data_IF_920420066524
#
_entry.id   IF_920420066524
#
_cell.length_a   1.000
_cell.length_b   1.000
_cell.length_c   1.000
_cell.angle_alpha   90.00
_cell.angle_beta   90.00
_cell.angle_gamma   90.00
#
_symmetry.space_group_name_H-M   'P 1'
#
loop_
_entity.id
_entity.type
_entity.pdbx_description
1 polymer ?
#
# COMPACT_ATOMS: atom_id res chain seq x y z
N UNK A 1 -22.85 42.59 43.87
CA UNK A 1 -23.60 41.53 43.42
C UNK A 1 -24.06 41.74 41.59
N UNK A 2 -24.75 43.14 41.24
CA UNK A 2 -24.60 42.84 39.68
C UNK A 2 -23.44 42.65 38.88
N UNK A 3 -22.42 43.27 39.32
CA UNK A 3 -20.78 43.43 38.60
C UNK A 3 -20.68 42.20 38.64
N UNK A 4 -20.54 41.14 39.33
CA UNK A 4 -19.68 40.19 39.27
C UNK A 4 -20.82 39.17 38.71
N UNK A 5 -21.54 39.63 38.29
CA UNK A 5 -22.50 38.36 37.47
C UNK A 5 -22.45 38.80 35.78
N UNK A 6 -22.03 39.85 36.06
CA UNK A 6 -21.56 40.28 34.65
C UNK A 6 -20.54 40.12 33.50
N UNK A 7 -19.44 40.14 34.44
CA UNK A 7 -18.35 39.24 34.46
C UNK A 7 -18.39 37.38 34.26
N UNK A 8 -18.94 37.03 34.72
CA UNK A 8 -19.27 35.53 34.94
C UNK A 8 -20.26 34.95 33.55
N UNK A 9 -20.68 35.37 32.82
CA UNK A 9 -21.71 35.82 31.06
C UNK A 9 -20.92 36.21 30.89
N UNK A 10 -19.77 37.21 30.26
CA UNK A 10 -18.95 37.73 29.44
C UNK A 10 -17.50 36.34 29.17
N UNK A 11 -17.30 36.10 30.51
CA UNK A 11 -16.08 34.56 30.58
C UNK A 11 -16.89 33.87 29.71
N UNK A 12 -17.94 33.14 30.28
CA UNK A 12 -19.01 32.09 29.68
C UNK A 12 -19.12 32.29 27.86
N UNK A 13 -19.32 34.00 27.83
CA UNK A 13 -19.35 33.80 26.52
C UNK A 13 -18.22 33.53 25.71
N UNK A 14 -16.84 33.65 25.87
CA UNK A 14 -15.38 33.55 25.47
C UNK A 14 -14.92 32.07 24.99
N UNK A 15 -15.43 31.29 25.70
CA UNK A 15 -14.97 29.91 26.25
C UNK A 15 -16.42 29.22 24.89
N UNK A 16 -17.35 29.56 24.23
CA UNK A 16 -17.77 29.15 23.20
C UNK A 16 -17.38 29.26 21.79
N UNK A 17 -16.25 30.35 21.51
CA UNK A 17 -15.82 30.49 20.22
C UNK A 17 -14.65 29.70 19.63
N UNK A 18 -14.53 28.43 20.63
CA UNK A 18 -13.64 27.47 19.86
C UNK A 18 -14.36 26.73 18.98
N UNK A 19 -14.10 27.32 17.12
CA UNK A 19 -14.67 26.28 16.27
C UNK A 19 -13.54 26.18 16.18
N UNK A 20 -13.69 24.53 15.92
CA UNK A 20 -12.32 23.98 15.14
C UNK A 20 -12.90 23.73 14.17
N UNK A 21 -11.53 24.64 13.06
CA UNK A 21 -11.77 24.10 11.57
C UNK A 21 -11.73 22.35 11.27
N UNK A 22 -12.66 22.74 10.58
CA UNK A 22 -12.80 21.25 9.70
C UNK A 22 -11.77 20.95 8.71
N UNK A 23 -10.96 20.09 8.74
CA UNK A 23 -10.26 19.92 7.39
C UNK A 23 -11.00 19.37 6.92
N UNK A 24 -11.21 19.53 5.60
CA UNK A 24 -11.54 18.61 4.36
C UNK A 24 -10.62 17.22 3.78
N UNK A 25 -11.30 16.55 4.07
CA UNK A 25 -10.38 14.96 4.11
C UNK A 25 -10.51 14.43 2.90
N UNK A 26 -11.36 14.83 1.60
CA UNK A 26 -11.59 13.74 0.43
C UNK A 26 -10.58 13.84 -0.37
N UNK A 27 -10.60 12.46 -1.47
CA UNK A 27 -9.62 12.52 -2.36
C UNK A 27 -9.77 13.46 -3.40
N UNK A 28 -8.91 14.02 -4.34
CA UNK A 28 -9.39 14.91 -5.49
C UNK A 28 -10.17 16.05 -5.13
N UNK A 29 -9.64 17.14 -4.55
CA UNK A 29 -10.48 17.97 -4.01
C UNK A 29 -10.15 19.06 -5.11
N UNK A 30 -9.22 18.99 -6.42
CA UNK A 30 -8.87 19.69 -7.43
C UNK A 30 -9.36 19.26 -8.65
N UNK A 31 -10.38 18.53 -8.90
CA UNK A 31 -10.95 17.56 -9.71
C UNK A 31 -12.49 18.72 -10.01
N UNK A 32 -12.84 19.73 -10.82
CA UNK A 32 -14.28 19.91 -11.09
C UNK A 32 -15.19 18.46 -11.70
N UNK A 33 -16.57 18.90 -11.70
CA UNK A 33 -17.27 17.62 -12.38
C UNK A 33 -17.16 16.95 -13.79
N UNK A 34 -15.90 17.83 -14.72
CA UNK A 34 -15.87 17.84 -16.14
C UNK A 34 -14.68 17.95 -16.48
N UNK A 35 -13.69 17.88 -15.13
CA UNK A 35 -12.28 17.97 -16.00
C UNK A 35 -11.60 16.69 -16.18
N UNK A 36 -11.03 16.62 -17.14
CA UNK A 36 -10.15 15.56 -18.24
C UNK A 36 -8.79 15.64 -17.66
N UNK A 37 -8.42 14.29 -16.48
CA UNK A 37 -7.46 13.96 -16.25
C UNK A 37 -6.92 13.52 -17.51
N UNK A 38 -6.53 13.18 -18.60
CA UNK A 38 -5.93 12.42 -19.96
C UNK A 38 -4.65 13.29 -20.13
N UNK A 39 -4.41 14.20 -20.03
CA UNK A 39 -2.88 15.20 -19.84
C UNK A 39 -2.28 14.47 -19.10
N UNK A 40 -2.55 13.67 -18.06
CA UNK A 40 -1.66 12.87 -17.12
C UNK A 40 -1.44 11.41 -17.35
N UNK A 41 -1.26 11.10 -18.74
CA UNK A 41 -0.86 9.54 -19.02
C UNK A 41 0.34 9.73 -18.51
N UNK A 42 -0.12 8.32 -17.53
CA UNK A 42 1.41 8.19 -16.99
C UNK A 42 1.97 6.79 -18.03
N UNK A 43 3.36 7.09 -18.28
CA UNK A 43 3.88 5.66 -19.06
C UNK A 43 3.87 4.59 -18.42
N UNK A 44 3.30 3.79 -18.45
CA UNK A 44 3.21 2.45 -17.85
C UNK A 44 4.07 1.82 -18.33
N UNK A 45 5.17 1.61 -17.45
CA UNK A 45 7.09 1.02 -17.75
C UNK A 45 6.30 -0.06 -16.77
N UNK A 46 6.75 -1.28 -18.14
CA UNK A 46 6.09 -2.69 -17.74
C UNK A 46 7.28 -3.54 -16.74
N UNK A 47 7.06 -4.52 -16.10
CA UNK A 47 8.01 -4.56 -15.17
C UNK A 47 8.91 -5.64 -15.67
N UNK A 48 10.22 -5.91 -15.72
CA UNK A 48 10.94 -6.54 -15.68
C UNK A 48 11.37 -7.42 -14.80
N UNK A 49 12.07 -8.75 -15.13
CA UNK A 49 12.20 -9.60 -14.40
C UNK A 49 13.89 -9.20 -13.88
N UNK A 50 13.64 -9.58 -12.84
CA UNK A 50 15.19 -9.70 -12.26
C UNK A 50 15.64 -10.61 -11.30
N UNK A 51 16.68 -10.74 -11.07
CA UNK A 51 17.23 -11.95 -10.34
C UNK A 51 17.04 -12.08 -8.86
N UNK A 52 16.31 -13.35 -8.75
CA UNK A 52 15.55 -13.49 -7.51
C UNK A 52 14.22 -13.68 -7.80
N UNK A 53 13.95 -12.99 -8.66
CA UNK A 53 12.42 -13.96 -9.27
C UNK A 53 12.29 -15.04 -9.06
N UNK A 54 10.80 -15.53 -8.62
CA UNK A 54 10.07 -16.57 -8.68
C UNK A 54 8.98 -16.44 -9.99
N UNK A 55 9.41 -17.28 -10.69
CA UNK A 55 8.23 -17.62 -11.99
C UNK A 55 7.55 -19.15 -12.18
N UNK A 56 6.20 -18.37 -12.28
CA UNK A 56 5.52 -19.91 -12.50
C UNK A 56 5.23 -19.45 -14.38
N UNK A 57 5.89 -20.79 -14.84
CA UNK A 57 5.72 -21.19 -15.88
C UNK A 57 4.94 -22.58 -16.13
N UNK A 58 3.99 -21.87 -17.37
CA UNK A 58 3.19 -23.15 -17.79
C UNK A 58 2.67 -23.06 -19.17
N UNK A 59 3.33 -24.56 -19.61
CA UNK A 59 3.30 -24.72 -20.98
C UNK A 59 2.27 -25.56 -21.07
N UNK A 60 1.37 -24.99 -22.29
CA UNK A 60 0.39 -26.02 -22.87
C UNK A 60 -0.03 -26.28 -24.44
N UNK A 61 -0.42 -27.17 -24.78
CA UNK A 61 -0.66 -27.43 -26.09
C UNK A 61 -2.07 -28.14 -26.42
N UNK A 62 -2.52 -27.74 -27.33
CA UNK A 62 -4.02 -27.99 -27.75
C UNK A 62 -3.58 -29.32 -28.71
N UNK A 63 -2.63 -29.26 -29.32
CA UNK A 63 -2.63 -30.64 -29.85
C UNK A 63 -2.04 -31.90 -29.62
N UNK A 64 -1.01 -31.17 -28.52
CA UNK A 64 -0.46 -32.63 -27.92
C UNK A 64 0.23 -32.16 -26.45
N UNK A 65 -1.46 -32.32 -25.31
CA UNK A 65 -0.86 -32.00 -23.95
C UNK A 65 -0.19 -32.62 -22.75
N UNK A 66 -0.27 -33.74 -23.70
CA UNK A 66 0.93 -34.61 -23.01
C UNK A 66 2.28 -34.74 -22.90
N UNK A 67 2.62 -33.62 -24.23
CA UNK A 67 3.78 -33.69 -24.48
C UNK A 67 3.98 -32.38 -23.93
N UNK A 68 3.23 -31.34 -23.51
CA UNK A 68 3.24 -29.82 -22.94
C UNK A 68 3.59 -30.35 -21.12
N UNK A 69 3.36 -31.45 -20.65
CA UNK A 69 3.29 -31.78 -19.50
C UNK A 69 4.57 -31.92 -19.02
N UNK A 70 5.52 -32.56 -20.21
CA UNK A 70 7.00 -32.51 -19.23
C UNK A 70 7.56 -31.23 -19.37
N UNK A 71 6.66 -30.30 -19.19
CA UNK A 71 7.77 -28.52 -18.89
C UNK A 71 7.34 -28.49 -17.87
N UNK A 72 5.76 -29.09 -17.35
CA UNK A 72 5.24 -28.34 -16.23
C UNK A 72 5.66 -29.85 -15.11
N UNK A 73 6.70 -28.87 -14.34
CA UNK A 73 7.35 -29.80 -13.29
C UNK A 73 6.40 -30.25 -12.19
N UNK A 74 5.45 -31.39 -11.70
CA UNK A 74 4.31 -30.69 -10.76
C UNK A 74 5.26 -30.44 -9.43
N UNK A 75 4.23 -30.09 -8.31
CA UNK A 75 4.69 -29.12 -7.02
C UNK A 75 5.21 -30.93 -6.43
N UNK A 76 6.28 -30.77 -6.20
CA UNK A 76 6.41 -32.27 -5.14
C UNK A 76 6.76 -31.94 -3.78
N UNK A 77 5.31 -31.76 -3.20
CA UNK A 77 4.46 -31.73 -1.61
C UNK A 77 5.64 -32.52 -0.55
N UNK A 78 6.82 -32.93 -1.07
CA UNK A 78 7.61 -33.99 -0.17
C UNK A 78 8.56 -32.95 0.55
N UNK A 79 8.91 -32.19 0.11
CA UNK A 79 10.02 -30.72 0.73
C UNK A 79 9.28 -30.29 2.00
N UNK A 80 10.15 -31.32 2.76
CA UNK A 80 9.43 -30.96 4.39
C UNK A 80 10.00 -29.05 4.85
N UNK A 81 8.88 -28.51 4.94
CA UNK A 81 8.85 -26.99 5.59
C UNK A 81 8.37 -26.20 4.35
N UNK A 82 8.50 -26.29 3.51
CA UNK A 82 7.28 -25.20 2.29
C UNK A 82 5.88 -25.15 2.76
N UNK A 83 5.72 -24.93 3.32
CA UNK A 83 4.11 -24.44 4.05
C UNK A 83 3.92 -22.72 3.68
N UNK A 84 4.58 -22.23 2.20
CA UNK A 84 4.13 -20.78 2.04
C UNK A 84 2.71 -21.19 1.16
N UNK A 85 1.68 -21.25 2.20
CA UNK A 85 0.16 -21.52 2.05
C UNK A 85 -0.49 -20.39 2.06
N UNK A 86 0.34 -19.24 2.09
CA UNK A 86 0.07 -17.91 2.73
C UNK A 86 0.42 -16.63 1.80
N UNK A 87 0.48 -16.94 0.36
CA UNK A 87 0.61 -15.75 -0.48
C UNK A 87 -0.96 -15.95 -1.25
N UNK A 88 -1.72 -15.21 -0.90
CA UNK A 88 -3.18 -15.35 -1.15
C UNK A 88 -3.43 -15.23 -2.77
N UNK A 89 -3.21 -16.54 -3.64
CA UNK A 89 -3.10 -16.63 -4.87
C UNK A 89 -3.38 -18.21 -4.81
N UNK A 90 -3.87 -18.53 -6.51
CA UNK A 90 -4.43 -19.53 -6.39
C UNK A 90 -3.76 -20.79 -6.50
N UNK A 91 -3.99 -22.03 -5.96
CA UNK A 91 -3.06 -23.17 -6.01
C UNK A 91 -2.27 -23.34 -6.82
N UNK A 92 -1.14 -23.74 -6.37
CA UNK A 92 0.19 -23.56 -7.20
C UNK A 92 0.09 -25.04 -7.74
N UNK A 93 -0.07 -25.62 -9.08
CA UNK A 93 0.15 -26.96 -9.15
C UNK A 93 1.55 -27.33 -10.07
N UNK A 94 2.60 -26.20 -10.38
CA UNK A 94 3.94 -26.45 -10.59
C UNK A 94 5.03 -25.81 -9.81
N UNK A 95 5.87 -26.58 -9.88
CA UNK A 95 7.06 -26.28 -9.56
C UNK A 95 7.88 -24.45 -9.58
N UNK A 96 7.72 -23.75 -8.61
CA UNK A 96 8.54 -22.60 -9.59
C UNK A 96 9.76 -22.66 -9.82
N UNK A 97 10.14 -21.60 -10.79
CA UNK A 97 11.73 -21.32 -11.09
C UNK A 97 11.92 -20.35 -10.77
N UNK A 98 13.21 -20.20 -9.92
CA UNK A 98 14.03 -19.58 -9.70
C UNK A 98 14.94 -18.61 -10.47
N UNK A 99 14.90 -17.33 -10.66
CA UNK A 99 15.92 -16.26 -11.58
C UNK A 99 17.62 -16.24 -10.24
N UNK A 100 18.33 -17.04 -11.02
CA UNK A 100 19.72 -16.89 -10.37
C UNK A 100 20.50 -15.90 -10.31
N UNK A 101 21.24 -15.60 -9.65
CA UNK A 101 22.17 -14.65 -9.71
C UNK A 101 22.79 -14.14 -11.03
N UNK A 102 22.95 -14.66 -11.81
CA UNK A 102 23.67 -13.84 -13.04
C UNK A 102 22.09 -13.66 -13.95
N UNK A 103 21.08 -14.18 -13.24
CA UNK A 103 19.51 -13.56 -14.22
C UNK A 103 19.22 -14.43 -15.23
N UNK A 104 19.33 -15.98 -15.14
CA UNK A 104 19.08 -17.13 -15.77
C UNK A 104 17.82 -17.72 -15.04
N UNK A 105 17.32 -18.87 -15.79
CA UNK A 105 16.52 -19.57 -15.10
C UNK A 105 16.72 -21.28 -15.96
N UNK A 106 16.69 -22.24 -15.13
CA UNK A 106 16.99 -24.24 -15.73
C UNK A 106 15.63 -24.33 -16.19
N UNK A 107 15.67 -24.42 -17.30
CA UNK A 107 14.50 -24.90 -17.72
C UNK A 107 14.19 -26.17 -18.59
N UNK A 108 13.48 -27.30 -18.23
CA UNK A 108 13.63 -28.51 -18.60
C UNK A 108 13.77 -28.19 -20.33
N UNK A 109 14.50 -29.28 -21.02
CA UNK A 109 14.93 -29.69 -21.84
C UNK A 109 15.29 -28.49 -22.43
N UNK A 110 14.92 -27.05 -22.41
CA UNK A 110 15.97 -25.82 -23.45
C UNK A 110 17.23 -25.82 -22.22
N UNK A 111 17.54 -25.93 -21.11
CA UNK A 111 18.71 -25.63 -20.54
C UNK A 111 18.19 -24.85 -20.15
N UNK A 112 19.51 -23.44 -19.83
CA UNK A 112 19.59 -22.32 -19.37
C UNK A 112 18.98 -21.19 -20.24
N UNK A 113 17.95 -20.47 -19.85
CA UNK A 113 17.67 -19.09 -20.42
C UNK A 113 17.97 -18.30 -19.77
N UNK A 114 18.18 -17.14 -20.56
CA UNK A 114 18.20 -15.91 -19.91
C UNK A 114 16.95 -15.08 -19.36
N UNK A 115 16.83 -14.48 -18.47
CA UNK A 115 15.61 -13.82 -18.05
C UNK A 115 15.39 -11.98 -17.82
N UNK A 116 16.63 -11.98 -17.03
CA UNK A 116 16.60 -11.07 -16.33
C UNK A 116 16.91 -9.82 -17.53
N UNK A 117 16.15 -8.71 -17.10
CA UNK A 117 15.89 -7.65 -18.25
C UNK A 117 14.68 -7.68 -19.35
N UNK A 118 14.00 -9.06 -19.52
CA UNK A 118 12.89 -9.33 -19.87
C UNK A 118 11.38 -9.02 -19.34
N UNK A 119 10.37 -8.37 -20.09
CA UNK A 119 8.95 -8.70 -19.72
C UNK A 119 8.68 -9.90 -19.58
N UNK A 120 7.49 -10.29 -18.86
CA UNK A 120 6.43 -11.55 -18.74
C UNK A 120 6.47 -12.10 -19.96
N UNK A 121 5.90 -11.34 -21.11
CA UNK A 121 5.44 -11.68 -22.56
C UNK A 121 6.70 -11.85 -23.38
N UNK A 122 7.46 -10.86 -23.31
CA UNK A 122 9.34 -11.32 -23.66
C UNK A 122 9.51 -13.16 -23.53
N UNK A 123 9.67 -12.87 -22.35
CA UNK A 123 9.88 -14.56 -21.95
C UNK A 123 8.96 -15.49 -22.55
N UNK A 124 7.35 -15.39 -22.08
CA UNK A 124 6.82 -16.53 -22.96
C UNK A 124 7.12 -16.59 -24.65
N UNK A 125 6.76 -15.60 -24.90
CA UNK A 125 7.30 -15.64 -26.31
C UNK A 125 8.84 -16.44 -27.00
N UNK A 126 10.04 -15.95 -26.09
CA UNK A 126 11.54 -16.34 -26.12
C UNK A 126 11.19 -18.20 -25.69
N UNK A 127 10.42 -18.46 -24.77
CA UNK A 127 10.17 -19.86 -24.82
C UNK A 127 9.09 -20.45 -25.93
N UNK A 128 8.37 -19.86 -26.45
CA UNK A 128 7.67 -20.44 -27.29
C UNK A 128 8.08 -20.60 -28.73
N UNK A 129 9.18 -19.39 -28.89
CA UNK A 129 9.87 -19.97 -30.03
C UNK A 129 10.77 -20.89 -29.78
N UNK A 130 11.78 -21.04 -29.15
CA UNK A 130 12.96 -22.15 -28.50
C UNK A 130 12.15 -23.49 -28.84
N UNK A 131 10.83 -23.66 -28.46
CA UNK A 131 10.28 -24.87 -28.22
C UNK A 131 10.17 -25.26 -29.87
N UNK A 132 9.18 -23.97 -30.18
CA UNK A 132 9.13 -24.32 -32.24
C UNK A 132 10.39 -24.53 -32.74
N UNK A 133 11.14 -23.78 -32.48
CA UNK A 133 12.20 -24.01 -33.69
C UNK A 133 13.19 -25.26 -33.19
N UNK A 134 13.29 -25.72 -32.11
CA UNK A 134 13.65 -27.23 -31.92
C UNK A 134 12.74 -28.79 -31.91
N UNK A 135 11.99 -27.77 -32.51
CA UNK A 135 10.50 -29.00 -32.92
C UNK A 135 9.89 -30.10 -32.07
N UNK A 136 9.90 -29.37 -30.74
CA UNK A 136 9.67 -29.65 -29.56
C UNK A 136 8.13 -29.66 -29.50
N UNK A 137 7.52 -28.65 -29.85
CA UNK A 137 5.89 -28.46 -29.28
C UNK A 137 5.80 -27.24 -31.03
N UNK A 138 4.72 -27.40 -31.79
CA UNK A 138 4.48 -26.67 -32.60
C UNK A 138 3.25 -25.24 -32.30
N UNK A 139 2.59 -25.69 -31.39
CA UNK A 139 1.91 -24.84 -30.83
C UNK A 139 1.45 -24.78 -29.36
N UNK A 140 2.82 -24.56 -28.88
CA UNK A 140 3.23 -24.13 -27.72
C UNK A 140 2.63 -23.15 -27.43
N UNK A 141 1.71 -22.94 -26.27
CA UNK A 141 1.01 -21.57 -25.25
C UNK A 141 1.98 -21.62 -24.05
N UNK A 142 2.57 -20.57 -23.98
CA UNK A 142 3.26 -20.46 -22.38
C UNK A 142 2.58 -19.29 -21.99
N UNK A 143 2.43 -19.23 -20.58
CA UNK A 143 2.04 -18.38 -19.49
C UNK A 143 3.66 -18.06 -18.54
N UNK A 144 3.75 -17.04 -18.39
CA UNK A 144 4.41 -16.55 -17.10
C UNK A 144 4.11 -15.61 -16.47
N UNK A 145 4.16 -15.94 -15.23
CA UNK A 145 3.57 -15.27 -13.85
C UNK A 145 4.76 -15.26 -12.80
N UNK A 146 4.49 -13.92 -12.27
CA UNK A 146 5.88 -13.79 -11.05
C UNK A 146 5.11 -13.91 -9.71
N UNK A 147 5.61 -14.91 -9.29
CA UNK A 147 4.90 -15.16 -7.61
C UNK A 147 5.16 -14.14 -6.22
N UNK A 148 6.57 -13.48 -6.24
CA UNK A 148 7.44 -12.83 -5.66
C UNK A 148 7.23 -11.14 -5.92
N UNK A 149 6.36 -10.74 -6.74
CA UNK A 149 6.16 -9.34 -6.93
C UNK A 149 5.12 -9.00 -6.11
N UNK A 150 5.78 -7.70 -5.11
CA UNK A 150 4.92 -7.44 -4.33
C UNK A 150 5.39 -5.74 -3.71
N UNK A 151 4.04 -5.02 -3.26
CA UNK A 151 4.43 -4.09 -2.76
C UNK A 151 3.60 -4.04 -1.12
N UNK A 152 4.56 -3.27 0.19
CA UNK A 152 3.91 -3.45 1.11
C UNK A 152 3.95 -2.17 1.65
N UNK A 153 2.42 -2.29 2.46
CA UNK A 153 1.20 -1.30 2.47
C UNK A 153 1.18 -1.22 4.40
N UNK A 154 1.97 -0.04 4.79
CA UNK A 154 1.93 -0.17 6.55
C UNK A 154 1.11 1.39 6.82
N UNK A 155 0.53 1.20 8.34
CA UNK A 155 0.85 2.23 9.00
C UNK A 155 -1.37 2.30 8.92
N UNK A 156 -1.79 4.02 8.57
CA UNK A 156 -3.17 3.63 8.91
C UNK A 156 -4.06 3.42 7.69
N UNK A 157 -4.38 2.22 7.19
CA UNK A 157 -4.88 1.71 6.71
C UNK A 157 -5.92 0.44 7.64
N UNK A 158 -6.87 0.31 6.24
CA UNK A 158 -7.92 -0.95 7.04
C UNK A 158 -7.56 -2.36 6.82
N UNK A 159 -6.31 -2.28 5.72
CA UNK A 159 -5.92 -3.93 6.24
C UNK A 159 -4.51 -3.54 5.56
N UNK A 160 -3.14 -3.47 6.77
CA UNK A 160 -1.90 -3.31 6.19
C UNK A 160 -1.45 -4.58 5.93
N UNK A 161 -0.45 -4.45 5.22
CA UNK A 161 -0.33 -6.02 4.88
C UNK A 161 0.62 -6.35 3.21
N UNK A 162 1.21 -7.05 2.85
CA UNK A 162 1.77 -7.28 1.27
C UNK A 162 0.58 -7.20 0.30
N UNK A 163 0.36 -6.36 -0.68
CA UNK A 163 -0.13 -6.17 -2.05
C UNK A 163 0.35 -6.78 -3.52
N UNK A 164 -0.19 -7.97 -3.62
CA UNK A 164 0.39 -8.28 -5.09
C UNK A 164 0.88 -7.65 -6.42
N UNK A 165 1.50 -7.98 -7.14
CA UNK A 165 1.59 -7.17 -8.13
C UNK A 165 1.68 -7.95 -9.61
N UNK A 166 -0.17 -8.14 -9.19
CA UNK A 166 -0.85 -9.63 -10.10
C UNK A 166 -0.75 -9.18 -11.51
N UNK A 167 -0.90 -7.52 -12.29
CA UNK A 167 -0.14 -6.83 -13.58
C UNK A 167 0.57 -6.52 -13.70
N UNK A 168 1.05 -6.28 -14.59
CA UNK A 168 2.45 -5.85 -15.37
C UNK A 168 2.50 -4.19 -14.40
N UNK A 169 1.16 -3.74 -13.81
CA UNK A 169 1.30 -2.18 -13.29
C UNK A 169 0.62 -2.46 -12.43
N UNK A 170 0.80 -1.67 -10.77
CA UNK A 170 -0.01 -1.56 -9.89
C UNK A 170 0.37 -0.32 -9.48
N UNK A 171 -0.92 0.49 -9.28
CA UNK A 171 -0.83 1.85 -8.97
C UNK A 171 -0.99 1.96 -7.56
N UNK A 172 -0.77 3.45 -7.25
CA UNK A 172 -0.48 3.47 -5.79
C UNK A 172 -2.24 3.46 -5.04
N UNK A 173 -3.16 4.14 -5.74
CA UNK A 173 -4.45 4.30 -5.40
C UNK A 173 -5.22 2.57 -5.72
N UNK A 174 -4.94 1.99 -6.22
CA UNK A 174 -5.19 0.45 -6.74
C UNK A 174 -4.37 -0.33 -5.04
N UNK A 175 -2.87 -0.56 -4.93
CA UNK A 175 -2.67 -0.90 -3.87
C UNK A 175 -3.52 -0.24 -2.35
N UNK A 176 -3.73 0.54 -2.18
CA UNK A 176 -4.75 1.27 -1.37
C UNK A 176 -6.36 0.73 -1.18
N UNK A 177 -6.52 0.50 -2.29
CA UNK A 177 -7.87 -0.20 -2.40
C UNK A 177 -7.79 -1.19 -2.19
N UNK A 178 -7.10 -2.10 -2.58
CA UNK A 178 -6.99 -3.63 -2.26
C UNK A 178 -6.39 -3.59 -0.44
N UNK A 179 -5.81 -2.45 0.26
CA UNK A 179 -5.54 -2.56 1.41
C UNK A 179 -7.25 -1.92 2.07
N UNK A 180 -7.87 -1.95 1.63
CA UNK A 180 -9.45 -1.25 2.09
C UNK A 180 -9.39 0.09 2.22
N UNK A 181 -8.96 0.96 1.90
CA UNK A 181 -8.44 2.41 2.04
C UNK A 181 -8.12 2.96 3.16
N UNK A 182 -7.60 3.94 2.96
CA UNK A 182 -7.01 4.65 4.26
C UNK A 182 -8.23 4.75 5.63
N UNK A 183 -7.76 4.35 6.88
CA UNK A 183 -8.65 4.55 7.93
C UNK A 183 -8.71 6.33 7.89
N UNK A 184 -10.28 6.45 9.28
CA UNK A 184 -10.59 7.59 9.15
C UNK A 184 -9.13 8.28 9.69
N UNK A 185 -8.42 7.53 10.26
CA UNK A 185 -7.27 8.69 11.16
C UNK A 185 -6.00 8.84 10.26
N UNK A 186 -5.79 8.35 9.11
CA UNK A 186 -4.94 8.02 8.00
C UNK A 186 -4.75 9.54 7.52
N UNK A 187 -3.82 10.16 7.58
CA UNK A 187 -3.60 11.33 6.54
C UNK A 187 -3.43 11.14 4.93
N UNK A 188 -4.33 11.54 4.79
CA UNK A 188 -4.20 11.60 2.96
C UNK A 188 -3.55 12.70 1.92
N UNK A 189 -3.00 13.57 2.90
CA UNK A 189 -2.17 14.77 2.41
C UNK A 189 -0.65 14.36 2.31
N UNK A 190 -0.61 13.23 3.10
CA UNK A 190 1.13 13.00 3.52
C UNK A 190 1.03 11.06 3.05
N UNK A 191 1.36 10.81 1.94
CA UNK A 191 0.96 9.25 2.03
C UNK A 191 3.12 9.26 1.15
N UNK A 192 3.64 8.22 2.03
CA UNK A 192 4.72 8.15 1.88
C UNK A 192 5.00 6.86 1.21
N UNK A 193 5.77 6.78 -0.19
CA UNK A 193 6.21 5.89 -0.73
C UNK A 193 7.84 5.68 -1.00
N UNK A 194 8.00 4.90 0.01
CA UNK A 194 9.69 4.32 -0.26
C UNK A 194 9.87 3.55 -1.14
N UNK A 195 11.05 4.01 -2.01
CA UNK A 195 11.31 2.63 -2.92
C UNK A 195 12.70 2.51 -2.97
N UNK A 196 13.50 1.47 -3.47
CA UNK A 196 14.25 1.00 -3.64
C UNK A 196 15.46 1.61 -5.10
N UNK A 197 16.06 1.97 -5.13
CA UNK A 197 17.21 2.83 -5.80
C UNK A 197 18.49 2.09 -5.60
N UNK A 198 19.17 1.29 -6.25
CA UNK A 198 20.41 0.54 -6.09
C UNK A 198 20.82 0.39 -4.57
N UNK A 199 21.61 1.05 -4.13
CA UNK A 199 22.17 1.07 -2.56
C UNK A 199 21.29 2.21 -1.86
N UNK A 200 20.37 2.93 -2.33
CA UNK A 200 19.63 3.48 -1.63
C UNK A 200 18.14 3.66 -1.55
N UNK A 201 17.30 4.56 -0.89
CA UNK A 201 16.07 4.55 -0.52
C UNK A 201 15.60 6.10 -1.05
N UNK A 202 14.57 6.08 -2.07
CA UNK A 202 14.36 7.41 -2.35
C UNK A 202 12.55 7.48 -1.59
N UNK A 203 12.42 8.13 -0.95
CA UNK A 203 11.00 8.70 -0.55
C UNK A 203 10.20 9.36 -1.40
N UNK A 204 8.88 9.34 -1.48
CA UNK A 204 8.27 10.42 -2.39
C UNK A 204 6.97 10.47 -1.74
N UNK A 205 6.68 11.51 -1.17
CA UNK A 205 5.60 12.23 -0.61
C UNK A 205 4.48 12.39 -1.43
N UNK A 206 3.17 11.98 -1.44
CA UNK A 206 2.06 11.96 -2.87
C UNK A 206 1.03 12.56 -1.24
N UNK A 207 0.10 13.58 -2.06
CA UNK A 207 -0.88 14.07 -1.37
C UNK A 207 -1.98 13.75 -2.37
N UNK A 208 -3.09 12.33 -1.81
CA UNK A 208 -4.26 12.25 -2.32
C UNK A 208 -5.46 12.45 -2.36
N UNK A 209 -5.14 14.40 -1.58
CA UNK A 209 -6.24 14.63 -1.60
C UNK A 209 -6.22 16.08 -3.13
N UNK A 210 -5.06 15.77 -3.70
CA UNK A 210 -5.38 16.52 -4.87
C UNK A 210 -4.93 15.03 -6.14
N UNK A 211 -5.48 15.40 -7.24
CA UNK A 211 -5.39 14.88 -7.97
C UNK A 211 -4.16 14.82 -9.00
N UNK A 212 -3.85 16.31 -9.38
CA UNK A 212 -2.52 16.28 -9.76
C UNK A 212 -1.32 15.54 -9.46
N UNK A 213 -1.06 16.23 -7.97
CA UNK A 213 0.03 15.29 -6.97
C UNK A 213 -0.12 14.30 -7.20
N UNK A 214 -1.17 13.33 -7.54
CA UNK A 214 -1.03 11.69 -7.27
C UNK A 214 -0.66 11.50 -8.92
N UNK A 215 -1.28 11.61 -9.86
CA UNK A 215 -0.97 11.26 -11.63
C UNK A 215 0.32 11.69 -11.44
N UNK A 216 0.90 12.91 -11.30
CA UNK A 216 2.41 13.52 -11.88
C UNK A 216 3.59 12.78 -10.76
N UNK A 217 3.23 12.14 -10.04
CA UNK A 217 3.90 11.71 -8.83
C UNK A 217 4.36 10.55 -9.71
N UNK A 218 6.35 10.29 -9.83
CA UNK A 218 7.02 9.17 -10.04
C UNK A 218 6.73 7.58 -9.30
N UNK A 219 6.09 8.07 -8.06
CA UNK A 219 5.44 7.17 -7.33
C UNK A 219 3.71 6.53 -7.11
N UNK A 220 3.60 6.92 -8.73
CA UNK A 220 1.85 6.68 -8.96
C UNK A 220 1.84 5.44 -9.50
N UNK A 221 2.71 4.83 -10.08
CA UNK A 221 3.23 3.67 -10.73
C UNK A 221 4.02 2.59 -9.88
N UNK A 222 3.55 2.14 -8.93
CA UNK A 222 4.33 1.47 -8.02
C UNK A 222 5.04 0.27 -8.25
N UNK A 223 6.80 -0.01 -7.73
CA UNK A 223 7.60 -0.86 -8.21
C UNK A 223 7.59 -1.89 -7.08
N UNK A 224 8.52 -3.17 -7.63
CA UNK A 224 8.71 -4.08 -6.49
C UNK A 224 9.03 -3.73 -5.59
N UNK A 225 8.63 -4.29 -4.06
CA UNK A 225 9.45 -4.03 -2.79
C UNK A 225 9.55 -2.27 -2.61
N UNK A 226 8.65 -1.68 -2.98
CA UNK A 226 8.24 -0.54 -2.57
C UNK A 226 7.21 -0.56 -1.27
N UNK A 227 7.28 0.40 -0.07
CA UNK A 227 7.07 0.71 0.61
C UNK A 227 5.87 1.68 1.15
N UNK A 228 4.64 1.43 1.24
CA UNK A 228 3.79 2.59 1.05
C UNK A 228 3.66 2.98 2.26
N UNK A 229 3.50 3.95 3.38
CA UNK A 229 3.20 4.28 4.57
C UNK A 229 2.20 5.48 4.96
N UNK A 230 1.14 4.79 5.37
CA UNK A 230 0.29 6.17 5.42
C UNK A 230 0.26 6.38 7.22
N UNK A 231 0.34 7.98 7.15
CA UNK A 231 0.51 8.49 8.65
C UNK A 231 -0.79 8.80 9.26
N UNK A 232 -0.82 8.29 10.87
CA UNK A 232 -1.61 8.76 11.40
C UNK A 232 -1.61 10.20 11.81
N UNK A 233 -3.06 10.43 11.75
CA UNK A 233 -3.43 12.39 11.90
C UNK A 233 -3.19 12.94 13.46
N UNK A 234 -2.52 13.67 14.09
CA UNK A 234 -2.08 14.27 15.29
C UNK A 234 -3.27 13.87 16.24
N UNK A 235 -4.31 13.56 16.16
CA UNK A 235 -5.42 13.03 17.27
C UNK A 235 -4.70 11.63 17.66
N UNK A 236 -4.37 10.74 16.52
CA UNK A 236 -4.19 9.01 16.59
C UNK A 236 -2.71 9.02 17.25
N UNK A 237 -1.73 10.23 17.13
CA UNK A 237 -0.52 10.25 17.23
C UNK A 237 -0.57 10.33 19.24
N UNK A 238 -1.31 11.59 19.23
CA UNK A 238 -1.14 11.93 20.63
C UNK A 238 -1.92 10.94 21.53
N UNK A 239 -3.32 9.60 21.11
CA UNK A 239 -3.84 8.82 21.92
C UNK A 239 -2.59 7.30 22.07
N UNK A 240 -1.42 7.59 21.09
CA UNK A 240 -0.16 6.58 21.27
C UNK A 240 0.34 6.96 22.62
N UNK A 241 0.34 8.42 22.57
CA UNK A 241 1.19 8.70 24.14
C UNK A 241 0.67 8.47 25.45
N UNK A 242 0.78 7.65 26.12
CA UNK A 242 -0.08 7.69 27.39
C UNK A 242 0.30 9.07 28.77
N UNK A 243 1.46 9.52 28.40
CA UNK A 243 1.65 11.10 28.87
C UNK A 243 0.87 12.07 29.04
N UNK A 244 0.32 12.42 27.54
CA UNK A 244 -0.06 13.51 27.29
C UNK A 244 -1.69 13.63 27.18
N UNK A 245 -1.96 12.40 27.80
CA UNK A 245 -3.80 12.50 27.39
C UNK A 245 -4.48 12.91 28.80
N UNK A 246 -3.61 13.17 29.56
CA UNK A 246 -4.58 13.31 30.93
C UNK A 246 -4.48 14.69 31.33
N UNK A 247 -3.58 15.55 30.82
CA UNK A 247 -3.51 16.99 31.39
C UNK A 247 -4.02 18.09 29.95
N UNK A 248 -4.44 17.48 28.62
CA UNK A 248 -4.26 17.90 27.53
C UNK A 248 -5.72 17.69 27.61
N UNK A 249 -6.54 16.55 27.84
CA UNK A 249 -7.94 16.19 27.76
C UNK A 249 -8.97 17.93 28.04
N UNK A 250 -9.89 18.33 27.08
CA UNK A 250 -10.96 19.55 27.59
C UNK A 250 -11.55 19.03 29.26
N UNK A 251 -11.74 17.85 29.43
CA UNK A 251 -12.69 17.18 29.91
C UNK A 251 -11.59 17.37 31.69
N UNK A 252 -10.53 17.66 31.61
CA UNK A 252 -9.48 17.61 32.76
C UNK A 252 -9.55 19.01 33.01
N UNK A 253 -9.60 19.97 32.13
CA UNK A 253 -9.68 21.37 32.57
C UNK A 253 -10.92 21.45 33.20
N UNK A 254 -11.97 21.12 32.27
CA UNK A 254 -13.05 21.52 33.04
C UNK A 254 -13.73 20.78 34.32
N UNK A 255 -13.21 19.55 34.94
CA UNK A 255 -12.93 19.45 35.99
C UNK A 255 -12.04 20.25 37.43
N UNK A 256 -10.89 20.48 36.54
CA UNK A 256 -10.29 21.56 37.47
C UNK A 256 -11.09 22.63 37.39
N UNK A 257 -11.58 23.32 36.66
CA UNK A 257 -11.76 24.62 37.03
C UNK A 257 -13.65 24.32 37.67
N UNK A 258 -14.60 23.30 37.77
CA UNK A 258 -15.62 23.02 38.54
C UNK A 258 -15.10 22.68 40.14
N UNK A 259 -14.11 22.04 40.58
CA UNK A 259 -13.41 21.94 41.64
C UNK A 259 -13.28 23.34 42.12
N UNK A 260 -12.55 24.69 41.12
CA UNK A 260 -12.16 25.87 41.92
C UNK A 260 -13.67 25.91 41.81
N UNK A 261 -14.29 26.56 41.55
CA UNK A 261 -15.98 27.35 41.23
C UNK A 261 -16.43 26.39 42.72
N UNK A 262 -16.54 25.54 42.82
CA UNK A 262 -17.12 24.60 44.01
C UNK A 262 -16.35 25.62 45.00
N UNK A 263 -15.09 25.24 45.17
CA UNK A 263 -14.11 25.45 46.77
C UNK A 263 -14.29 27.18 46.93
N UNK A 264 -14.33 27.69 45.67
CA UNK A 264 -14.74 29.80 45.34
C UNK A 264 -15.92 30.03 46.45
N UNK A 265 -17.44 29.03 46.47
CA UNK A 265 -18.33 28.95 46.78
C UNK A 265 -18.69 28.66 48.03
N UNK A 266 -17.89 27.95 48.31
CA UNK A 266 -17.94 26.90 50.05
C UNK A 266 -17.37 28.48 50.57
N UNK A 267 -15.80 28.49 50.43
CA UNK A 267 -15.02 30.04 51.10
C UNK A 267 -16.03 31.41 51.28
N UNK A 268 -16.91 31.51 50.12
CA UNK A 268 -18.24 32.58 49.83
C UNK A 268 -18.58 32.63 51.25
N UNK A 269 -19.63 31.26 50.94
CA UNK A 269 -20.54 30.97 52.25
C UNK A 269 -19.92 30.75 53.97
N UNK A 270 -18.59 30.51 53.89
CA UNK A 270 -17.94 30.37 55.17
C UNK A 270 -17.25 32.12 55.65
N UNK A 271 -17.56 32.97 54.98
CA UNK A 271 -16.91 34.15 55.19
C UNK A 271 -17.86 35.21 55.23
N UNK A 272 -19.55 34.75 55.06
CA UNK A 272 -20.58 35.18 55.00
C UNK A 272 -21.19 34.90 56.29
N UNK A 273 -20.82 33.88 56.80
CA UNK A 273 -21.19 33.74 58.46
C UNK A 273 -20.14 34.55 59.49
#
# INVERSE_FOLDING_TARGET
MKSLSIYAVGISALLFSACGSYQKVPYFQDLSDTTEVSALAVNVELLKLESGDKLNIVVSSALTPEAAAQYNLPLQSSRIGATDTNLGGAPQTTTPFYVDTKGDIDFPVLGKIRVAGLTREELAEQIQTALKNRKLLNDALVTVEVLNHFVNVLGEVNHPGRVPIAKDNLTLLEAISQCGDLTITGERNNVLVMRKDGNKRRAYRVDLTQAHNVYASPAYQLKQDDVIYVRPNEKRQRQSTPVDNVWQSPSTYLSITSVMVSVAVLISNLVKK
#
